data_IF_824857577750
#
_entry.id   IF_824857577750
#
_cell.length_a   1.000
_cell.length_b   1.000
_cell.length_c   1.000
_cell.angle_alpha   90.00
_cell.angle_beta   90.00
_cell.angle_gamma   90.00
#
_symmetry.space_group_name_H-M   'P 1'
#
loop_
_entity.id
_entity.type
_entity.pdbx_description
1 polymer ?
#
# COMPACT_ATOMS: atom_id res chain seq x y z
N UNK A 1 -10.16 40.37 6.24
CA UNK A 1 -9.60 39.36 7.18
C UNK A 1 -9.17 38.73 6.05
N UNK A 2 -7.73 38.21 5.80
CA UNK A 2 -7.07 37.87 4.78
C UNK A 2 -6.86 36.37 5.54
N UNK A 3 -7.72 34.99 4.78
CA UNK A 3 -7.50 33.75 5.11
C UNK A 3 -5.76 34.00 4.26
N UNK A 4 -4.42 33.35 5.50
CA UNK A 4 -3.43 32.86 5.40
C UNK A 4 -3.84 31.73 4.46
N UNK A 5 -4.02 31.60 3.65
CA UNK A 5 -3.83 29.73 2.53
C UNK A 5 -2.55 29.23 2.79
N UNK A 6 -1.95 29.22 4.06
CA UNK A 6 -0.53 28.28 4.12
C UNK A 6 -0.33 26.88 3.25
N UNK A 7 -0.22 26.88 1.63
CA UNK A 7 0.16 25.59 1.14
C UNK A 7 0.61 24.65 2.15
N UNK A 8 0.05 23.64 2.39
CA UNK A 8 0.69 22.36 3.03
C UNK A 8 1.73 21.95 2.32
N UNK A 9 2.84 22.56 2.87
CA UNK A 9 3.82 22.30 1.60
C UNK A 9 4.27 20.52 2.41
N UNK A 10 4.55 19.85 0.81
CA UNK A 10 4.62 18.54 0.98
C UNK A 10 5.45 18.38 2.01
N UNK A 11 4.89 17.90 2.96
CA UNK A 11 5.45 16.69 3.59
C UNK A 11 6.90 15.98 2.57
N UNK A 12 7.23 15.77 2.27
CA UNK A 12 8.72 14.76 1.27
C UNK A 12 8.66 13.51 2.49
N UNK A 13 7.98 12.26 2.44
CA UNK A 13 7.74 11.62 3.37
C UNK A 13 9.33 11.08 3.41
N UNK A 14 9.63 10.25 4.47
CA UNK A 14 11.03 10.11 5.24
C UNK A 14 10.78 8.95 4.20
N UNK A 15 12.03 8.59 3.18
CA UNK A 15 13.47 8.94 3.63
C UNK A 15 13.94 9.93 2.60
N UNK A 16 13.25 10.26 1.35
CA UNK A 16 13.02 11.11 0.49
C UNK A 16 13.87 12.86 1.15
N UNK A 17 13.47 12.76 1.99
CA UNK A 17 13.81 14.35 2.75
C UNK A 17 15.56 14.36 2.98
N UNK A 18 15.65 13.27 3.76
CA UNK A 18 17.22 12.75 4.15
C UNK A 18 17.85 12.62 2.65
N UNK A 19 17.34 11.94 1.45
CA UNK A 19 18.45 12.21 -0.12
C UNK A 19 18.56 13.55 -0.48
N UNK A 20 17.49 14.25 -0.38
CA UNK A 20 17.85 15.31 -0.90
C UNK A 20 18.72 16.04 0.14
N UNK A 21 18.66 16.37 1.16
CA UNK A 21 19.65 16.75 2.06
C UNK A 21 20.73 16.08 2.14
N UNK A 22 21.05 14.65 1.39
CA UNK A 22 22.35 14.43 1.25
C UNK A 22 22.91 14.53 0.11
N UNK A 23 22.00 14.96 -0.91
CA UNK A 23 22.40 15.86 -1.98
C UNK A 23 22.85 16.95 -2.40
N UNK A 24 21.79 17.62 -1.17
CA UNK A 24 22.54 19.04 -0.91
C UNK A 24 24.12 19.15 -0.48
N UNK A 25 23.98 17.97 0.43
CA UNK A 25 25.82 17.82 1.50
C UNK A 25 27.11 17.15 0.70
N UNK A 26 26.24 16.71 -0.87
CA UNK A 26 27.19 16.46 -2.06
C UNK A 26 27.72 17.50 -2.91
N UNK A 27 26.66 18.36 -3.15
CA UNK A 27 26.87 19.65 -3.65
C UNK A 27 27.57 20.46 -3.04
N UNK A 28 27.55 21.07 -1.61
CA UNK A 28 28.30 21.99 -0.63
C UNK A 28 29.65 21.05 -0.85
N UNK A 29 30.18 20.22 -0.48
CA UNK A 29 31.42 19.16 -0.43
C UNK A 29 32.07 19.86 -2.22
N UNK A 30 31.73 19.75 -3.05
CA UNK A 30 31.78 20.26 -4.35
C UNK A 30 32.44 21.58 -4.23
N UNK A 31 31.32 22.20 -4.11
CA UNK A 31 31.98 23.92 -4.03
C UNK A 31 32.87 23.68 -2.88
N UNK A 32 33.10 23.66 -1.81
CA UNK A 32 34.34 23.83 -0.85
C UNK A 32 35.66 23.25 -1.16
N UNK A 33 35.19 22.40 -2.16
CA UNK A 33 36.94 21.37 -2.77
C UNK A 33 37.82 21.10 -1.92
N UNK A 34 37.39 19.97 -1.35
CA UNK A 34 38.15 18.57 -0.75
C UNK A 34 38.99 19.23 0.82
N UNK A 35 38.48 20.27 1.44
CA UNK A 35 38.59 20.69 2.48
C UNK A 35 37.56 20.14 3.71
N UNK A 36 36.55 19.57 2.82
CA UNK A 36 35.76 19.03 4.12
C UNK A 36 36.47 17.72 4.21
N UNK A 37 37.42 17.07 5.57
CA UNK A 37 37.75 16.07 5.80
C UNK A 37 36.64 15.01 7.03
N UNK A 38 35.85 14.24 6.06
CA UNK A 38 35.16 13.13 7.00
C UNK A 38 35.79 12.41 7.27
N UNK A 39 36.07 11.73 8.57
CA UNK A 39 36.71 10.62 9.26
C UNK A 39 35.91 9.36 8.66
N UNK A 40 36.39 8.52 8.03
CA UNK A 40 36.11 7.08 7.36
C UNK A 40 35.30 7.66 6.29
N UNK A 41 34.92 8.49 5.86
CA UNK A 41 33.69 8.71 4.34
C UNK A 41 34.48 9.73 3.21
N UNK A 42 35.10 8.88 2.90
CA UNK A 42 35.29 9.60 1.12
C UNK A 42 34.26 9.96 0.81
N UNK A 43 34.83 10.81 -0.62
CA UNK A 43 33.63 10.80 -1.65
C UNK A 43 32.93 9.57 -2.74
N UNK A 44 34.04 9.04 -2.68
CA UNK A 44 33.28 8.01 -3.68
C UNK A 44 32.72 7.07 -2.89
N UNK A 45 32.94 6.51 -1.80
CA UNK A 45 31.97 5.79 -0.60
C UNK A 45 30.53 6.36 -0.35
N UNK A 46 30.49 7.72 -0.37
CA UNK A 46 29.75 8.70 0.06
C UNK A 46 28.69 8.48 -1.11
N UNK A 47 29.33 8.64 -2.46
CA UNK A 47 28.10 8.67 -3.76
C UNK A 47 27.69 7.29 -3.37
N UNK A 48 28.42 6.22 -3.38
CA UNK A 48 28.02 5.06 -3.48
C UNK A 48 27.25 4.59 -2.69
N UNK A 49 26.87 5.21 -1.51
CA UNK A 49 25.86 4.75 -0.49
C UNK A 49 24.68 5.70 -0.53
N UNK A 50 24.88 6.63 -1.41
CA UNK A 50 23.40 7.07 -1.91
C UNK A 50 22.53 7.02 -2.93
N UNK A 51 23.53 6.17 -3.73
CA UNK A 51 23.24 5.36 -5.46
C UNK A 51 22.22 4.30 -4.20
N UNK A 52 22.89 3.58 -3.68
CA UNK A 52 21.98 2.53 -2.98
C UNK A 52 20.72 2.78 -2.31
N UNK A 53 20.79 3.69 -1.29
CA UNK A 53 19.65 4.35 -0.70
C UNK A 53 18.88 4.97 -1.88
N UNK A 54 18.83 5.44 -3.13
CA UNK A 54 18.34 6.09 -4.01
C UNK A 54 17.29 4.70 -4.68
N UNK A 55 18.56 3.52 -4.72
CA UNK A 55 17.73 2.29 -5.37
C UNK A 55 16.78 1.69 -4.25
N UNK A 56 16.44 1.71 -3.35
CA UNK A 56 15.75 1.13 -1.85
C UNK A 56 14.78 1.97 -2.27
N UNK A 57 14.56 3.14 -2.28
CA UNK A 57 13.51 4.33 -2.17
C UNK A 57 13.00 3.84 -3.86
N UNK A 58 13.43 3.34 -4.54
CA UNK A 58 12.58 3.21 -6.03
C UNK A 58 12.26 2.11 -5.73
N UNK A 59 12.84 0.79 -5.46
CA UNK A 59 12.02 -0.59 -5.36
C UNK A 59 10.90 -0.14 -3.85
N UNK A 60 11.01 0.63 -2.92
CA UNK A 60 9.97 0.87 -1.83
C UNK A 60 8.69 1.52 -2.64
N UNK A 61 8.98 2.30 -3.55
CA UNK A 61 7.77 3.30 -3.96
C UNK A 61 6.75 2.27 -5.40
N UNK A 62 7.81 1.21 -5.99
CA UNK A 62 7.13 0.34 -6.83
C UNK A 62 6.34 -0.90 -6.12
N UNK A 63 6.84 -1.19 -4.76
CA UNK A 63 6.13 -2.25 -3.87
C UNK A 63 4.93 -1.48 -3.29
N UNK A 64 4.60 -0.21 -3.06
CA UNK A 64 3.75 0.90 -2.93
C UNK A 64 2.68 0.51 -3.78
N UNK A 65 3.08 1.20 -5.31
CA UNK A 65 1.95 1.06 -6.67
C UNK A 65 2.03 -0.57 -6.75
N UNK A 66 2.71 -1.42 -6.59
CA UNK A 66 1.81 -2.82 -6.76
C UNK A 66 0.81 -3.13 -5.25
N UNK A 67 1.02 -2.92 -4.52
CA UNK A 67 0.10 -2.92 -3.27
C UNK A 67 -1.38 -2.09 -3.83
N UNK A 68 -1.18 -1.19 -4.13
CA UNK A 68 -2.17 -0.28 -4.50
C UNK A 68 -3.05 -0.81 -5.30
N UNK A 69 -2.37 -1.85 -6.58
CA UNK A 69 -2.79 -2.42 -7.80
C UNK A 69 -3.56 -3.90 -7.01
N UNK A 70 -3.19 -4.57 -6.23
CA UNK A 70 -3.32 -5.98 -5.61
C UNK A 70 -4.70 -5.00 -4.33
N UNK A 71 -4.85 -4.11 -4.02
CA UNK A 71 -6.19 -3.90 -3.26
C UNK A 71 -7.68 -3.76 -4.29
N UNK A 72 -6.69 -2.96 -5.05
CA UNK A 72 -7.85 -2.82 -5.97
C UNK A 72 -8.35 -4.08 -6.46
N UNK A 73 -7.36 -5.07 -7.34
CA UNK A 73 -7.75 -6.72 -7.74
C UNK A 73 -8.88 -7.12 -6.69
N UNK A 74 -8.47 -6.84 -5.24
CA UNK A 74 -9.35 -7.84 -4.73
C UNK A 74 -10.48 -7.47 -4.35
N UNK A 75 -10.53 -5.84 -4.22
CA UNK A 75 -11.66 -5.45 -4.28
C UNK A 75 -12.76 -5.39 -5.47
N UNK A 76 -12.27 -5.75 -6.19
CA UNK A 76 -13.09 -6.09 -7.46
C UNK A 76 -13.55 -7.46 -7.40
N UNK A 77 -12.77 -8.60 -7.01
CA UNK A 77 -13.11 -9.98 -6.53
C UNK A 77 -14.24 -9.98 -5.82
N UNK A 78 -13.71 -9.04 -4.68
CA UNK A 78 -14.94 -8.70 -3.71
C UNK A 78 -16.18 -8.86 -3.68
N UNK A 79 -16.17 -7.49 -4.84
CA UNK A 79 -17.60 -7.16 -5.32
C UNK A 79 -18.09 -8.15 -6.52
N UNK A 80 -17.42 -8.73 -7.17
CA UNK A 80 -17.98 -10.20 -7.67
C UNK A 80 -18.30 -11.37 -7.09
N UNK A 81 -17.78 -11.70 -5.94
CA UNK A 81 -17.91 -12.93 -5.38
C UNK A 81 -19.38 -12.23 -4.34
N UNK A 82 -19.50 -11.37 -3.64
CA UNK A 82 -20.98 -10.58 -3.50
C UNK A 82 -22.11 -10.78 -4.15
N UNK A 83 -22.08 -10.13 -5.51
CA UNK A 83 -23.00 -10.45 -6.41
C UNK A 83 -23.58 -12.42 -6.74
N UNK A 84 -22.36 -12.91 -7.24
CA UNK A 84 -22.55 -14.38 -7.23
C UNK A 84 -23.12 -14.64 -5.51
N UNK A 85 -22.65 -14.39 -4.69
CA UNK A 85 -23.83 -14.81 -3.17
C UNK A 85 -25.00 -14.43 -3.63
N UNK A 86 -25.48 -13.24 -3.94
CA UNK A 86 -26.94 -12.52 -3.94
C UNK A 86 -27.45 -13.85 -5.11
N UNK A 87 -27.06 -13.55 -6.11
CA UNK A 87 -27.55 -14.18 -7.13
C UNK A 87 -27.98 -16.17 -6.20
N UNK A 88 -26.89 -16.88 -6.09
CA UNK A 88 -27.04 -17.83 -5.34
C UNK A 88 -28.49 -17.84 -4.15
N UNK A 89 -28.10 -17.00 -3.74
CA UNK A 89 -29.44 -16.86 -2.43
C UNK A 89 -30.54 -16.42 -2.66
N UNK A 90 -30.58 -16.04 -3.79
CA UNK A 90 -32.21 -15.55 -4.57
C UNK A 90 -32.20 -16.74 -5.15
N UNK A 91 -31.60 -17.43 -6.21
CA UNK A 91 -32.18 -18.93 -6.85
C UNK A 91 -32.55 -19.62 -5.49
N UNK A 92 -31.62 -19.81 -4.62
CA UNK A 92 -32.42 -20.83 -3.52
C UNK A 92 -33.51 -20.30 -3.07
N UNK A 93 -33.68 -18.89 -2.53
CA UNK A 93 -34.68 -18.31 -2.30
C UNK A 93 -36.55 -18.36 -3.35
N UNK A 94 -35.75 -18.37 -4.82
CA UNK A 94 -36.91 -18.69 -5.49
C UNK A 94 -36.99 -20.20 -5.57
N UNK A 95 -36.68 -20.74 -5.17
CA UNK A 95 -36.78 -22.63 -5.82
C UNK A 95 -36.82 -23.31 -4.41
N UNK A 96 -37.11 -22.99 -3.60
CA UNK A 96 -37.07 -23.68 -2.34
C UNK A 96 -38.07 -22.24 -0.85
N UNK A 97 -38.45 -21.23 -1.76
CA UNK A 97 -39.18 -19.88 -0.70
C UNK A 97 -38.58 -19.35 0.32
N UNK A 98 -39.40 -18.98 0.90
CA UNK A 98 -38.66 -18.43 2.42
C UNK A 98 -38.47 -19.53 3.60
N UNK A 99 -39.63 -20.63 2.76
CA UNK A 99 -39.82 -21.85 4.08
C UNK A 99 -40.62 -22.74 3.31
N UNK A 100 -39.61 -23.54 2.48
CA UNK A 100 -40.16 -24.97 2.33
C UNK A 100 -39.86 -25.87 2.94
N UNK A 101 -41.22 -26.70 3.27
CA UNK A 101 -40.68 -28.50 4.12
C UNK A 101 -39.60 -28.80 3.81
N UNK A 102 -38.77 -28.82 3.01
CA UNK A 102 -37.58 -29.38 2.66
C UNK A 102 -36.40 -28.66 3.09
N UNK A 103 -36.51 -27.34 2.72
CA UNK A 103 -35.33 -26.58 4.07
C UNK A 103 -35.50 -26.68 5.21
N UNK A 104 -36.64 -27.03 5.76
CA UNK A 104 -36.68 -27.09 7.29
C UNK A 104 -36.69 -28.65 7.77
N UNK A 105 -36.84 -29.24 6.90
CA UNK A 105 -35.87 -30.42 6.85
C UNK A 105 -34.39 -30.47 6.64
N UNK A 106 -34.10 -29.88 6.09
CA UNK A 106 -32.29 -30.15 6.03
C UNK A 106 -31.95 -28.99 7.14
N UNK A 107 -32.68 -28.03 7.18
CA UNK A 107 -31.97 -27.15 8.62
C UNK A 107 -32.43 -28.26 10.19
N UNK A 108 -33.19 -29.07 9.99
CA UNK A 108 -33.48 -29.82 11.33
C UNK A 108 -32.44 -31.29 10.92
N UNK A 109 -31.78 -31.67 9.85
CA UNK A 109 -31.22 -32.72 9.72
C UNK A 109 -29.42 -32.26 10.38
N UNK A 110 -29.18 -31.13 10.00
CA UNK A 110 -27.84 -30.54 10.31
C UNK A 110 -27.73 -30.09 11.57
N UNK A 111 -29.01 -29.92 12.11
CA UNK A 111 -28.76 -29.67 13.16
C UNK A 111 -28.90 -30.60 14.18
N UNK A 112 -29.12 -32.48 14.17
CA UNK A 112 -29.04 -33.18 14.56
C UNK A 112 -27.47 -33.95 14.38
N UNK A 113 -26.57 -33.48 12.98
CA UNK A 113 -25.37 -34.33 12.84
C UNK A 113 -24.61 -32.97 13.93
N UNK A 114 -24.67 -31.66 13.48
CA UNK A 114 -24.02 -31.25 14.62
C UNK A 114 -23.57 -31.05 16.19
N UNK A 115 -24.14 -32.40 16.63
CA UNK A 115 -24.11 -33.18 18.44
C UNK A 115 -22.91 -34.18 18.05
#
# INVERSE_FOLDING_TARGET
MQTNNVKKERVSSFPRDALEQAQTVQNGWRIVGEKLSVPNLNMELFLEKLADAQQHVECAEALKQERARAIRERNIILSQLWDLTKRVRNAAKATFGDSSAELEQLLCLQREIGQ
#
